data_IF_029411529849
#
_entry.id   IF_029411529849
#
_cell.length_a   1.000
_cell.length_b   1.000
_cell.length_c   1.000
_cell.angle_alpha   90.00
_cell.angle_beta   90.00
_cell.angle_gamma   90.00
#
_symmetry.space_group_name_H-M   'P 1'
#
loop_
_entity.id
_entity.type
_entity.pdbx_description
1 polymer ?
#
# COMPACT_ATOMS: atom_id res chain seq x y z
N UNK A 1 -27.17 1.53 -60.80
CA UNK A 1 -27.20 1.50 -59.07
C UNK A 1 -26.43 0.34 -58.77
N UNK A 2 -25.02 1.30 -58.21
CA UNK A 2 -24.62 0.62 -56.89
C UNK A 2 -24.62 0.91 -55.64
N UNK A 3 -24.89 0.55 -54.95
CA UNK A 3 -25.26 1.15 -53.08
C UNK A 3 -24.12 0.36 -52.63
N UNK A 4 -23.14 1.10 -51.76
CA UNK A 4 -21.69 0.30 -51.78
C UNK A 4 -22.23 0.84 -49.80
N UNK A 5 -22.90 -0.30 -49.04
CA UNK A 5 -23.16 0.11 -47.92
C UNK A 5 -21.71 -0.25 -46.90
N UNK A 6 -21.64 1.10 -46.14
CA UNK A 6 -20.39 0.83 -45.41
C UNK A 6 -20.80 0.37 -43.72
N UNK A 7 -20.76 -0.51 -43.60
CA UNK A 7 -20.40 -1.57 -42.57
C UNK A 7 -20.07 -0.65 -41.42
N UNK A 8 -20.45 -0.13 -40.48
CA UNK A 8 -20.03 0.40 -39.55
C UNK A 8 -18.85 -0.09 -38.43
N UNK A 9 -17.72 -0.85 -38.45
CA UNK A 9 -17.42 -1.00 -37.27
C UNK A 9 -17.24 -0.70 -36.46
N UNK A 10 -18.33 -1.18 -35.60
CA UNK A 10 -18.71 -0.92 -33.96
C UNK A 10 -17.17 -1.14 -32.94
N UNK A 11 -16.01 -0.57 -33.23
CA UNK A 11 -15.00 -0.78 -31.68
C UNK A 11 -15.28 -1.56 -30.98
N UNK A 12 -15.80 -2.46 -30.10
CA UNK A 12 -15.84 -2.48 -28.84
C UNK A 12 -14.54 -2.09 -27.98
N UNK A 13 -14.22 -1.37 -26.99
CA UNK A 13 -12.95 -1.34 -26.00
C UNK A 13 -13.66 -1.77 -25.04
N UNK A 14 -12.88 -2.73 -24.87
CA UNK A 14 -13.19 -3.89 -23.96
C UNK A 14 -12.13 -2.59 -22.69
N UNK A 15 -12.93 -2.75 -21.66
CA UNK A 15 -12.19 -2.18 -20.32
C UNK A 15 -11.04 -3.09 -20.11
N UNK A 16 -9.44 -2.45 -20.02
CA UNK A 16 -8.55 -3.49 -19.57
C UNK A 16 -8.51 -3.53 -17.85
N UNK A 17 -9.25 -4.12 -17.32
CA UNK A 17 -9.32 -4.64 -15.84
C UNK A 17 -7.77 -4.92 -15.37
N UNK A 18 -6.92 -3.81 -14.88
CA UNK A 18 -5.91 -4.03 -14.58
C UNK A 18 -6.17 -4.56 -12.66
N UNK A 19 -6.25 -5.47 -13.00
CA UNK A 19 -6.11 -6.91 -11.76
C UNK A 19 -5.22 -5.88 -10.56
N UNK A 20 -4.77 -5.04 -10.32
CA UNK A 20 -4.09 -5.81 -8.79
C UNK A 20 -3.27 -6.28 -8.45
N UNK A 21 -2.17 -7.15 -8.66
CA UNK A 21 -1.10 -8.43 -8.40
C UNK A 21 -1.21 -8.16 -7.09
N UNK A 22 -1.57 -8.82 -6.08
CA UNK A 22 -1.61 -9.25 -5.09
C UNK A 22 0.32 -9.11 -4.53
N UNK A 23 0.54 -8.26 -3.75
CA UNK A 23 2.06 -8.40 -3.48
C UNK A 23 2.18 -9.56 -2.75
N UNK A 24 3.05 -10.27 -3.26
CA UNK A 24 3.28 -11.57 -2.32
C UNK A 24 3.74 -10.90 -0.68
N UNK A 25 3.34 -11.51 0.45
CA UNK A 25 3.55 -11.21 1.63
C UNK A 25 4.81 -12.51 1.68
N UNK A 26 6.05 -11.93 2.06
CA UNK A 26 7.09 -12.21 2.05
C UNK A 26 7.64 -12.20 3.57
N UNK A 27 6.78 -11.63 4.60
CA UNK A 27 7.09 -11.64 5.94
C UNK A 27 7.88 -10.61 6.54
N UNK A 28 7.78 -9.68 5.92
CA UNK A 28 8.82 -8.25 6.24
C UNK A 28 7.73 -7.56 6.90
N UNK A 29 6.40 -7.13 6.09
CA UNK A 29 5.76 -6.40 6.99
C UNK A 29 5.15 -7.31 8.89
N UNK A 30 5.05 -8.09 9.25
CA UNK A 30 4.32 -8.48 10.14
C UNK A 30 6.35 -8.22 11.14
N UNK A 31 7.28 -8.47 10.44
CA UNK A 31 8.31 -8.38 11.44
C UNK A 31 8.92 -6.91 11.18
N UNK A 32 8.47 -6.01 10.46
CA UNK A 32 8.23 -4.70 11.10
C UNK A 32 7.30 -4.49 12.11
N UNK A 33 6.09 -4.88 11.90
CA UNK A 33 5.23 -4.32 13.14
C UNK A 33 5.60 -4.37 14.11
N UNK A 34 6.34 -5.72 14.56
CA UNK A 34 7.00 -6.22 15.93
C UNK A 34 8.26 -5.43 16.11
N UNK A 35 9.14 -4.94 15.06
CA UNK A 35 9.92 -4.22 15.47
C UNK A 35 9.42 -2.56 15.84
N UNK A 36 8.55 -2.09 15.47
CA UNK A 36 7.69 -0.94 15.62
C UNK A 36 6.91 -0.54 16.80
N UNK A 37 6.53 -1.90 17.57
CA UNK A 37 6.28 -1.95 18.61
C UNK A 37 7.29 -1.19 19.98
N UNK A 38 8.30 -2.01 19.75
CA UNK A 38 9.32 -1.61 20.50
C UNK A 38 10.20 -0.74 20.21
N UNK A 39 10.50 0.38 19.24
CA UNK A 39 11.02 1.36 19.25
C UNK A 39 10.26 2.48 18.80
N UNK A 40 8.59 2.00 19.01
CA UNK A 40 8.11 3.34 18.52
C UNK A 40 6.82 3.55 19.59
N UNK A 41 6.76 3.91 21.04
CA UNK A 41 6.25 4.28 21.74
C UNK A 41 4.51 4.24 21.90
N UNK A 42 4.49 5.31 20.49
CA UNK A 42 2.64 5.04 20.22
C UNK A 42 2.49 4.73 19.18
N UNK A 43 3.30 3.69 18.75
CA UNK A 43 2.36 2.77 17.52
C UNK A 43 1.62 1.97 18.17
N UNK A 44 0.06 2.10 17.29
CA UNK A 44 -1.20 1.02 17.83
C UNK A 44 -0.91 -0.53 17.70
N UNK A 45 -1.60 -1.05 18.78
CA UNK A 45 -1.80 -2.26 18.25
C UNK A 45 -3.02 -2.67 17.59
N UNK A 46 -2.76 -3.56 16.69
CA UNK A 46 -3.39 -3.80 15.40
C UNK A 46 -3.54 -5.32 15.37
N UNK A 47 -4.75 -5.58 14.64
CA UNK A 47 -5.62 -7.06 14.74
C UNK A 47 -4.72 -7.90 13.97
N UNK A 48 -4.78 -8.47 14.67
CA UNK A 48 -4.20 -9.50 14.33
C UNK A 48 -4.56 -10.62 12.85
N UNK A 49 -3.71 -10.94 11.69
CA UNK A 49 -4.30 -11.12 10.30
C UNK A 49 -4.74 -10.12 9.32
N UNK A 50 -4.74 -8.70 9.73
CA UNK A 50 -4.60 -7.66 9.16
C UNK A 50 -3.64 -6.73 8.18
N UNK A 51 -2.51 -7.38 8.84
CA UNK A 51 -1.23 -6.91 8.17
C UNK A 51 -1.41 -7.38 6.70
N UNK A 52 -0.69 -6.13 5.89
CA UNK A 52 -1.17 -5.91 4.54
C UNK A 52 0.46 -5.57 3.98
N UNK A 53 0.83 -5.72 2.91
CA UNK A 53 1.86 -5.35 1.60
C UNK A 53 1.01 -4.45 0.68
N UNK A 54 1.59 -3.55 0.80
CA UNK A 54 1.21 -2.53 -0.36
C UNK A 54 1.99 -1.99 -1.22
N UNK A 55 1.57 -1.79 -2.73
CA UNK A 55 2.41 -1.33 -4.24
C UNK A 55 3.02 0.33 -3.69
N UNK A 56 2.15 0.96 -3.06
CA UNK A 56 2.29 2.40 -2.77
C UNK A 56 1.35 2.53 -1.80
N UNK A 57 2.02 3.71 -1.23
CA UNK A 57 1.49 4.60 0.01
C UNK A 57 -0.30 5.34 -0.90
N UNK A 58 -0.14 5.20 -1.37
CA UNK A 58 -1.47 5.99 -2.31
C UNK A 58 -2.61 4.72 -2.07
N UNK A 59 -2.31 3.30 -2.13
CA UNK A 59 -3.38 2.28 -1.94
C UNK A 59 -3.55 2.53 0.19
N UNK A 60 -2.42 2.77 0.69
CA UNK A 60 -3.12 3.48 1.87
C UNK A 60 -4.18 4.49 2.58
N UNK A 61 -4.15 4.51 3.72
CA UNK A 61 -4.85 5.87 3.76
C UNK A 61 -4.26 7.13 4.32
N UNK A 62 -2.72 6.92 3.85
CA UNK A 62 -1.75 8.30 4.45
C UNK A 62 -2.15 9.51 3.45
N UNK A 63 -1.75 10.63 4.34
CA UNK A 63 -2.09 11.63 2.66
C UNK A 63 -1.03 12.07 2.48
N UNK A 64 0.34 11.09 2.46
CA UNK A 64 1.62 11.46 2.32
C UNK A 64 2.95 10.65 1.91
N UNK A 65 3.31 10.71 0.75
CA UNK A 65 4.84 9.83 0.88
C UNK A 65 5.44 9.64 1.63
N UNK A 66 6.01 8.55 2.04
CA UNK A 66 7.01 8.47 3.32
C UNK A 66 8.59 9.35 2.84
N UNK A 67 9.09 10.42 3.40
CA UNK A 67 9.92 11.56 3.32
C UNK A 67 11.65 10.65 3.76
N UNK A 68 12.17 11.18 2.63
CA UNK A 68 13.51 10.36 2.78
C UNK A 68 14.62 10.34 1.69
N UNK A 69 15.60 10.24 1.58
CA UNK A 69 16.28 10.09 0.32
C UNK A 69 16.60 8.14 -0.30
N UNK A 70 16.41 7.47 0.85
CA UNK A 70 16.41 5.95 0.95
C UNK A 70 15.02 5.24 -0.11
N UNK A 71 15.22 3.96 -0.25
CA UNK A 71 14.99 3.64 -1.42
C UNK A 71 13.61 2.59 -0.55
N UNK A 72 12.65 2.86 -0.69
CA UNK A 72 11.35 1.90 -0.10
C UNK A 72 11.74 0.53 0.10
N UNK A 73 11.66 0.06 1.48
CA UNK A 73 11.28 -2.08 1.17
C UNK A 73 10.56 -2.44 1.58
N UNK A 74 9.34 -1.76 2.18
CA UNK A 74 8.31 -2.09 2.65
C UNK A 74 7.30 -0.65 2.97
N UNK A 75 5.83 -1.25 2.53
CA UNK A 75 5.06 0.00 2.67
C UNK A 75 3.84 -1.46 3.53
N UNK A 76 3.06 -1.27 4.09
CA UNK A 76 2.77 -1.91 5.14
C UNK A 76 1.55 -1.01 5.66
N UNK A 77 0.36 -1.70 5.75
CA UNK A 77 -0.89 -1.26 5.93
C UNK A 77 -1.50 -2.68 7.39
N UNK A 78 -2.03 -1.98 8.27
CA UNK A 78 -3.38 -2.59 9.20
C UNK A 78 -4.55 -2.25 9.87
N UNK A 79 -5.28 -3.01 10.09
CA UNK A 79 -6.09 -2.28 11.04
C UNK A 79 -5.91 -2.51 12.56
N UNK A 80 -6.29 -1.71 12.84
CA UNK A 80 -5.87 -1.12 14.16
C UNK A 80 -7.26 -1.98 15.49
N UNK A 81 -6.73 -2.60 16.24
CA UNK A 81 -7.67 -3.21 17.28
C UNK A 81 -8.57 -1.86 17.95
N UNK A 82 -8.40 -0.57 17.98
CA UNK A 82 -9.21 0.48 18.17
C UNK A 82 -9.84 0.64 16.71
N UNK A 83 -10.98 1.88 16.52
CA UNK A 83 -10.89 2.41 15.56
C UNK A 83 -9.81 2.60 14.47
N UNK A 84 -9.89 2.54 13.43
CA UNK A 84 -8.93 2.68 12.24
C UNK A 84 -8.08 2.11 11.86
N UNK A 85 -7.51 2.80 11.07
CA UNK A 85 -5.84 1.77 10.32
C UNK A 85 -4.93 2.25 10.67
N UNK A 86 -3.32 1.92 10.82
CA UNK A 86 -2.06 2.29 10.53
C UNK A 86 -1.56 2.27 9.01
N UNK A 87 -0.47 3.08 8.51
CA UNK A 87 0.10 2.39 7.25
C UNK A 87 1.71 3.77 7.88
N UNK A 88 2.73 2.12 7.78
CA UNK A 88 3.80 1.88 8.10
C UNK A 88 4.67 1.80 7.43
N UNK A 89 5.94 1.97 7.47
CA UNK A 89 6.79 1.86 6.00
C UNK A 89 8.19 1.68 6.73
N UNK A 90 9.45 1.23 6.20
CA UNK A 90 10.91 1.05 6.17
C UNK A 90 11.45 1.58 4.98
N UNK A 91 12.35 2.24 4.84
CA UNK A 91 13.32 2.50 3.44
C UNK A 91 14.63 2.46 4.30
N UNK A 92 15.41 1.65 3.16
CA UNK A 92 17.13 1.41 3.26
C UNK A 92 17.97 1.81 2.60
N UNK A 93 19.15 2.86 3.13
CA UNK A 93 20.18 3.00 1.94
C UNK A 93 21.53 2.44 2.83
N UNK A 94 22.74 2.57 1.86
CA UNK A 94 23.58 2.26 2.09
C UNK A 94 23.88 2.32 3.62
N UNK A 95 23.89 3.38 4.15
CA UNK A 95 24.37 4.01 5.53
C UNK A 95 23.59 4.25 6.56
N UNK A 96 21.97 4.33 6.16
CA UNK A 96 20.67 4.59 6.96
C UNK A 96 19.87 3.79 7.02
N UNK A 97 19.08 3.45 7.00
CA UNK A 97 17.55 3.11 7.97
C UNK A 97 16.42 3.65 8.09
N UNK A 98 15.61 4.17 7.72
CA UNK A 98 14.68 5.15 7.61
C UNK A 98 13.41 4.34 8.35
N UNK A 99 12.44 4.31 9.14
CA UNK A 99 10.98 4.25 9.40
C UNK A 99 10.26 4.87 10.05
N UNK A 100 8.99 4.78 9.34
CA UNK A 100 7.86 5.24 10.19
C UNK A 100 6.60 4.78 9.89
N UNK A 101 5.50 5.81 10.42
CA UNK A 101 4.47 5.50 10.82
C UNK A 101 3.13 6.35 10.44
N UNK A 102 1.57 6.82 10.46
CA UNK A 102 1.20 7.47 9.78
C UNK A 102 -0.39 6.57 10.64
N UNK A 103 -0.81 6.69 11.72
CA UNK A 103 -2.33 6.57 12.11
C UNK A 103 -3.36 7.21 11.34
N UNK A 104 -4.35 6.34 10.58
CA UNK A 104 -5.47 7.22 9.57
C UNK A 104 -6.42 7.07 10.54
N UNK A 105 -7.31 7.70 10.51
CA UNK A 105 -8.71 7.86 10.91
C UNK A 105 -8.70 7.12 12.39
N UNK A 106 -8.05 8.28 13.25
CA UNK A 106 -8.68 8.02 14.68
C UNK A 106 -9.69 8.88 14.65
N UNK A 107 -10.78 8.39 16.06
CA UNK A 107 -11.96 9.11 15.99
C UNK A 107 -11.36 10.81 16.56
#
# INVERSE_FOLDING_TARGET
>A
MKIIAATLALSVMLPSVVRAQAIEDDGTCPKLAENFKTIYFGFPDIKKDSIERIASWKASCASKAPVGKENVVALCTAHMTSEGSVFFWIKAGVESELSGYEICDYP
#
